data_IF_643437864378
#
_entry.id   IF_643437864378
#
_cell.length_a   1.000
_cell.length_b   1.000
_cell.length_c   1.000
_cell.angle_alpha   90.00
_cell.angle_beta   90.00
_cell.angle_gamma   90.00
#
_symmetry.space_group_name_H-M   'P 1'
#
loop_
_entity.id
_entity.type
_entity.pdbx_description
1 polymer ?
#
# COMPACT_ATOMS: atom_id res chain seq x y z
N UNK A 1 10.97 17.82 19.99
CA UNK A 1 10.63 17.00 19.05
C UNK A 1 9.47 15.75 20.57
N UNK A 2 8.58 15.81 19.98
CA UNK A 2 7.82 14.57 20.71
C UNK A 2 7.19 13.59 19.67
N UNK A 3 7.17 12.48 20.43
CA UNK A 3 7.01 11.11 19.61
C UNK A 3 7.40 11.08 18.00
N UNK A 4 8.75 10.72 18.25
CA UNK A 4 10.29 10.75 17.31
C UNK A 4 10.37 9.56 17.40
N UNK A 5 11.09 8.73 16.35
CA UNK A 5 11.85 7.36 16.80
C UNK A 5 13.12 7.26 15.59
N UNK A 6 14.45 7.47 16.71
CA UNK A 6 15.39 7.20 16.30
C UNK A 6 16.73 6.33 16.35
N UNK A 7 17.09 5.41 15.45
CA UNK A 7 18.21 4.03 15.53
C UNK A 7 19.26 4.14 16.60
N UNK A 8 19.71 5.66 16.71
CA UNK A 8 21.17 6.36 17.19
C UNK A 8 20.58 7.38 17.91
N UNK A 9 21.01 7.77 18.68
CA UNK A 9 20.64 9.46 19.85
C UNK A 9 21.70 9.59 19.72
N UNK A 10 23.21 9.45 19.28
CA UNK A 10 24.32 9.63 19.43
C UNK A 10 25.14 10.78 19.18
N UNK A 11 24.35 10.92 17.67
CA UNK A 11 23.65 12.27 16.80
C UNK A 11 23.12 13.25 17.02
N UNK A 12 22.21 12.66 17.75
CA UNK A 12 20.94 13.57 17.81
C UNK A 12 20.56 14.49 19.37
N UNK A 13 19.92 15.88 19.49
CA UNK A 13 19.71 16.09 20.42
C UNK A 13 18.58 16.37 20.74
N UNK A 14 18.10 15.20 21.48
CA UNK A 14 16.67 14.28 21.79
C UNK A 14 15.98 15.14 22.90
N UNK A 15 14.89 16.23 22.88
CA UNK A 15 14.30 17.45 23.38
C UNK A 15 12.88 16.95 23.27
N UNK A 16 12.40 16.80 24.49
CA UNK A 16 10.59 16.88 24.55
C UNK A 16 10.17 14.78 24.86
N UNK A 17 9.31 14.92 25.10
CA UNK A 17 8.89 13.19 25.40
C UNK A 17 8.51 12.39 24.48
N UNK A 18 8.19 11.26 24.71
CA UNK A 18 7.90 10.01 24.15
C UNK A 18 8.61 9.61 22.68
N UNK A 19 9.36 9.88 22.74
CA UNK A 19 10.87 9.84 21.89
C UNK A 19 11.40 8.72 22.04
N UNK A 20 10.76 7.47 21.00
CA UNK A 20 11.99 6.36 21.29
C UNK A 20 13.75 6.24 20.68
N UNK A 21 14.35 5.61 21.20
CA UNK A 21 15.79 6.08 20.89
C UNK A 21 16.72 4.97 21.07
N UNK A 22 17.76 4.44 19.88
CA UNK A 22 18.59 4.08 20.41
C UNK A 22 18.01 1.78 19.90
N UNK A 23 17.02 1.92 18.90
CA UNK A 23 16.56 0.84 18.59
C UNK A 23 15.87 0.75 17.05
N UNK A 24 16.06 -0.18 16.44
CA UNK A 24 15.88 -0.54 15.25
C UNK A 24 14.48 -0.04 14.57
N UNK A 25 14.49 1.14 14.08
CA UNK A 25 12.80 1.43 13.27
C UNK A 25 12.44 0.13 12.36
N UNK A 26 13.04 -0.81 12.28
CA UNK A 26 12.22 -1.93 11.19
C UNK A 26 11.96 -1.20 10.25
N UNK A 27 12.38 -0.16 9.26
CA UNK A 27 11.89 0.21 8.03
C UNK A 27 12.03 -0.79 7.20
N UNK A 28 11.69 -1.12 6.52
CA UNK A 28 11.75 -1.47 4.97
C UNK A 28 12.41 -1.09 3.88
N UNK A 29 12.55 -1.60 2.79
CA UNK A 29 13.00 -0.90 1.42
C UNK A 29 12.32 0.09 1.59
N UNK A 30 12.92 1.14 0.53
CA UNK A 30 11.46 2.25 -0.30
C UNK A 30 11.40 1.50 -1.45
N UNK A 31 9.94 1.19 -0.94
CA UNK A 31 9.38 0.45 -2.34
C UNK A 31 8.09 1.10 -2.64
N UNK A 32 7.49 0.21 -3.67
CA UNK A 32 5.82 0.85 -3.99
C UNK A 32 4.90 0.27 -2.60
N UNK A 33 4.41 0.84 -2.44
CA UNK A 33 3.36 0.29 -0.94
C UNK A 33 2.32 0.94 -1.49
N UNK A 34 2.02 0.92 -2.71
CA UNK A 34 -0.02 1.45 -3.06
C UNK A 34 -0.08 2.80 -3.07
N UNK A 35 0.73 3.59 -3.34
CA UNK A 35 0.77 4.77 -3.20
C UNK A 35 1.25 6.12 -4.33
N UNK A 36 1.18 7.72 -4.36
CA UNK A 36 1.79 8.54 -5.15
C UNK A 36 3.10 8.36 -5.30
N UNK A 37 3.57 7.58 -4.34
CA UNK A 37 5.31 7.90 -4.21
C UNK A 37 5.54 6.46 -3.51
N UNK A 38 6.74 6.12 -3.29
CA UNK A 38 7.54 5.18 -2.70
C UNK A 38 7.65 5.49 -1.31
N UNK A 39 7.54 4.81 -0.43
CA UNK A 39 7.61 4.48 1.01
C UNK A 39 8.13 3.29 1.88
N UNK A 40 9.01 3.91 2.93
CA UNK A 40 9.35 2.79 3.70
C UNK A 40 7.97 2.37 4.94
N UNK A 41 7.59 0.69 4.54
CA UNK A 41 6.90 0.21 5.09
C UNK A 41 7.73 -0.54 6.53
N UNK A 42 6.98 0.09 8.13
CA UNK A 42 7.34 -0.37 9.06
C UNK A 42 7.02 -2.18 8.89
N UNK A 43 8.25 -2.75 9.85
CA UNK A 43 7.53 -4.30 10.28
C UNK A 43 5.92 -3.94 10.99
N UNK A 44 5.42 -5.15 10.99
CA UNK A 44 3.89 -5.84 12.36
C UNK A 44 4.57 -5.42 13.63
N UNK A 45 6.31 -5.97 14.03
CA UNK A 45 6.62 -5.59 15.22
C UNK A 45 7.29 -4.06 15.21
N UNK A 46 7.32 -3.37 14.69
CA UNK A 46 8.11 -2.26 14.57
C UNK A 46 7.69 -1.68 16.01
N UNK A 47 8.85 -0.65 16.80
CA UNK A 47 8.48 0.24 17.93
C UNK A 47 7.77 1.44 17.33
N UNK A 48 7.71 1.78 16.28
CA UNK A 48 7.19 2.99 15.51
C UNK A 48 5.43 2.96 15.48
N UNK A 49 5.14 1.21 15.71
CA UNK A 49 3.67 0.96 15.58
C UNK A 49 2.96 1.29 16.93
N UNK A 50 1.61 1.78 16.31
CA UNK A 50 0.76 2.39 17.47
C UNK A 50 1.08 2.97 18.59
N UNK A 51 2.26 4.08 18.29
CA UNK A 51 3.50 4.51 18.86
C UNK A 51 3.39 6.03 18.92
N UNK A 52 2.27 6.36 18.11
CA UNK A 52 2.14 8.08 17.98
C UNK A 52 1.24 8.40 18.41
N UNK A 53 1.00 9.89 18.51
CA UNK A 53 -0.47 11.02 18.61
C UNK A 53 -1.18 11.31 17.87
N UNK A 54 -2.34 10.56 18.06
CA UNK A 54 -3.84 10.62 17.48
C UNK A 54 -4.08 12.53 17.21
N UNK A 55 -3.32 13.38 17.90
CA UNK A 55 -3.79 14.66 17.57
C UNK A 55 -3.04 15.25 16.54
N UNK A 56 -2.04 14.38 15.81
CA UNK A 56 -1.55 14.54 14.71
C UNK A 56 -2.14 14.39 13.16
N UNK A 57 -3.42 14.09 13.39
CA UNK A 57 -4.41 13.45 12.42
C UNK A 57 -5.51 14.57 12.41
N UNK A 58 -5.42 15.43 12.98
CA UNK A 58 -6.00 16.91 12.83
C UNK A 58 -5.20 17.97 11.64
N UNK A 59 -3.71 17.36 11.01
CA UNK A 59 -2.99 18.12 10.58
C UNK A 59 -3.05 17.03 9.16
N UNK A 60 -2.86 16.03 9.18
CA UNK A 60 -2.90 14.80 7.94
C UNK A 60 -3.91 13.58 8.50
N UNK A 61 -5.59 13.53 8.03
CA UNK A 61 -5.98 12.32 8.14
C UNK A 61 -5.87 11.14 7.14
N UNK A 62 -4.51 10.67 6.50
CA UNK A 62 -4.30 10.00 5.59
C UNK A 62 -3.22 9.95 5.88
N UNK A 63 -2.37 8.67 5.72
CA UNK A 63 -1.28 8.61 5.37
C UNK A 63 -0.34 9.14 3.82
N UNK A 64 0.91 8.83 3.91
CA UNK A 64 1.37 9.28 2.04
C UNK A 64 0.76 8.56 1.05
N UNK A 65 0.05 7.36 1.44
CA UNK A 65 -0.87 6.44 0.48
C UNK A 65 -2.33 6.85 0.24
N UNK A 66 -2.35 7.82 1.19
CA UNK A 66 -3.97 8.15 1.36
C UNK A 66 -4.96 6.92 2.19
N UNK A 67 -4.17 5.83 2.34
CA UNK A 67 -4.79 5.69 3.44
C UNK A 67 -5.25 5.99 5.20
N UNK A 68 -6.37 5.70 5.94
CA UNK A 68 -6.54 6.43 6.89
C UNK A 68 -5.27 6.25 8.63
N UNK A 69 -5.04 7.37 9.17
CA UNK A 69 -3.80 7.37 9.73
C UNK A 69 -4.55 6.49 11.15
N UNK A 70 -5.44 6.66 11.87
CA UNK A 70 -5.81 5.80 13.10
C UNK A 70 -6.43 4.26 12.36
N UNK A 71 -5.14 3.74 12.66
CA UNK A 71 -6.01 1.92 12.88
C UNK A 71 -5.19 1.12 13.91
N UNK A 72 -5.79 0.46 14.82
CA UNK A 72 -5.62 -0.18 15.82
C UNK A 72 -5.74 0.80 17.18
N UNK A 73 -6.31 1.95 16.91
CA UNK A 73 -6.74 3.21 17.77
C UNK A 73 -5.55 4.13 18.45
N UNK A 74 -4.22 3.69 17.50
CA UNK A 74 -3.22 4.86 17.74
C UNK A 74 -2.46 5.17 16.62
N UNK A 75 -2.11 6.06 16.12
CA UNK A 75 -1.33 6.19 14.78
C UNK A 75 0.60 5.33 14.80
N UNK A 76 0.04 5.06 13.73
CA UNK A 76 2.15 4.96 13.66
C UNK A 76 2.82 6.07 13.19
N UNK A 77 4.30 6.10 14.20
CA UNK A 77 5.17 7.09 13.64
C UNK A 77 5.80 6.85 12.16
N UNK A 78 5.95 7.83 11.11
CA UNK A 78 6.53 7.95 10.05
C UNK A 78 5.39 8.41 9.20
N UNK A 79 5.92 7.73 7.83
CA UNK A 79 4.99 8.01 6.55
C UNK A 79 3.87 7.35 6.48
N UNK A 80 3.63 5.92 6.72
CA UNK A 80 2.70 4.91 6.52
C UNK A 80 1.91 4.35 7.84
N UNK A 81 0.88 3.84 7.81
CA UNK A 81 0.37 3.51 8.48
C UNK A 81 -0.18 1.95 8.19
N UNK A 82 0.08 0.84 9.22
CA UNK A 82 -0.28 -0.32 8.60
C UNK A 82 -1.65 -0.76 8.95
N UNK A 83 -1.48 -1.05 7.74
CA UNK A 83 -3.47 -1.19 7.61
C UNK A 83 -3.49 -3.19 8.06
N UNK A 84 -4.52 -3.57 8.74
CA UNK A 84 -5.05 -4.60 8.37
C UNK A 84 -4.65 -5.62 7.53
N UNK A 85 -4.72 -6.42 7.38
CA UNK A 85 -4.66 -7.41 5.82
C UNK A 85 -5.98 -7.62 5.63
N UNK A 86 -6.28 -6.97 4.31
CA UNK A 86 -7.78 -6.81 4.01
C UNK A 86 -7.39 -7.90 2.78
N UNK A 87 -7.66 -9.32 2.63
CA UNK A 87 -7.16 -10.31 1.56
C UNK A 87 -7.63 -9.36 0.55
N UNK A 88 -7.63 -8.52 -0.32
CA UNK A 88 -8.09 -7.74 -1.37
C UNK A 88 -8.70 -8.94 -2.35
N UNK A 89 -9.47 -9.83 -2.54
CA UNK A 89 -10.14 -10.61 -3.74
C UNK A 89 -10.68 -10.06 -4.85
N UNK A 90 -10.46 -9.34 -4.97
CA UNK A 90 -10.24 -8.16 -6.28
C UNK A 90 -9.30 -8.43 -7.21
N UNK A 91 -9.38 -9.67 -7.90
CA UNK A 91 -9.17 -10.40 -9.30
C UNK A 91 -9.63 -9.03 -10.45
N UNK A 92 -8.61 -8.57 -10.46
CA UNK A 92 -8.92 -7.60 -11.46
C UNK A 92 -9.42 -8.30 -12.89
N UNK A 93 -10.42 -7.99 -13.55
CA UNK A 93 -10.70 -8.58 -14.57
C UNK A 93 -10.02 -8.27 -15.44
N UNK A 94 -9.34 -8.91 -16.00
CA UNK A 94 -8.16 -8.67 -17.13
C UNK A 94 -9.73 -8.42 -18.21
N UNK A 95 -9.52 -7.60 -18.80
CA UNK A 95 -10.59 -6.85 -19.82
C UNK A 95 -10.55 -7.80 -20.91
N UNK A 96 -11.17 -8.87 -20.76
CA UNK A 96 -11.81 -10.03 -21.64
C UNK A 96 -12.86 -9.43 -23.03
N UNK A 97 -13.52 -9.80 -23.49
CA UNK A 97 -14.60 -9.62 -24.24
C UNK A 97 -15.78 -10.51 -23.48
N UNK A 98 -16.64 -9.45 -23.07
CA UNK A 98 -17.86 -10.11 -22.66
C UNK A 98 -17.58 -12.03 -23.05
N UNK A 99 -18.23 -12.81 -22.56
CA UNK A 99 -18.37 -14.06 -23.00
C UNK A 99 -19.88 -14.22 -24.14
N UNK A 100 -20.27 -13.57 -24.61
CA UNK A 100 -20.95 -13.32 -25.33
C UNK A 100 -19.89 -12.56 -26.76
N UNK A 101 -19.50 -11.61 -26.39
CA UNK A 101 -18.55 -11.32 -27.69
C UNK A 101 -17.74 -11.99 -27.85
N UNK A 102 -16.70 -12.81 -27.14
CA UNK A 102 -15.68 -13.88 -27.61
C UNK A 102 -16.48 -14.98 -28.06
N UNK A 103 -17.64 -15.40 -27.87
CA UNK A 103 -18.54 -16.08 -29.04
C UNK A 103 -19.07 -15.69 -30.56
N UNK A 104 -19.12 -14.52 -30.13
CA UNK A 104 -19.91 -13.61 -31.75
C UNK A 104 -18.08 -13.78 -32.63
N UNK A 105 -17.11 -13.20 -31.44
CA UNK A 105 -15.68 -12.83 -32.47
C UNK A 105 -15.48 -14.32 -32.94
N UNK A 106 -15.51 -15.54 -31.98
CA UNK A 106 -14.93 -16.95 -32.31
C UNK A 106 -16.07 -17.52 -33.59
N UNK A 107 -17.15 -17.17 -33.76
CA UNK A 107 -18.21 -17.58 -34.64
C UNK A 107 -18.13 -16.90 -36.02
N UNK A 108 -17.54 -15.26 -35.81
CA UNK A 108 -17.53 -14.63 -36.90
C UNK A 108 -15.81 -14.76 -38.05
N UNK A 109 -14.97 -15.31 -36.72
CA UNK A 109 -13.50 -16.07 -37.50
C UNK A 109 -13.89 -17.47 -38.02
N UNK A 110 -14.60 -18.06 -37.89
CA UNK A 110 -14.99 -19.53 -37.69
C UNK A 110 -15.51 -19.31 -39.59
N UNK A 111 -16.03 -18.69 -39.50
CA UNK A 111 -17.26 -18.15 -40.71
C UNK A 111 -15.91 -18.30 -41.81
N UNK A 112 -15.73 -16.30 -41.81
CA UNK A 112 -14.35 -16.17 -42.17
C UNK A 112 -13.36 -16.99 -42.77
N UNK A 113 -12.91 -17.76 -42.23
CA UNK A 113 -12.12 -19.28 -42.32
C UNK A 113 -12.36 -20.08 -43.74
N UNK A 114 -13.74 -20.07 -43.19
CA UNK A 114 -14.31 -21.78 -43.92
C UNK A 114 -14.60 -20.99 -45.34
N UNK A 115 -14.67 -19.61 -45.80
CA UNK A 115 -15.62 -18.17 -46.80
C UNK A 115 -13.87 -18.86 -47.88
N UNK A 116 -12.48 -19.15 -47.23
CA UNK A 116 -11.27 -18.91 -47.85
C UNK A 116 -11.11 -20.48 -48.28
N UNK A 117 -11.42 -21.60 -48.59
CA UNK A 117 -11.39 -22.66 -48.87
C UNK A 117 -11.97 -22.64 -50.80
N UNK A 118 -11.27 -22.22 -51.72
CA UNK A 118 -11.77 -22.39 -52.97
C UNK A 118 -12.44 -24.10 -52.80
N UNK A 119 -12.41 -24.66 -53.73
CA UNK A 119 -13.04 -26.23 -54.24
C UNK A 119 -12.24 -25.94 -55.40
N UNK A 120 -10.85 -26.57 -55.05
CA UNK A 120 -10.33 -27.79 -56.70
C UNK A 120 -11.22 -28.28 -57.28
#
# INVERSE_FOLDING_TARGET
MNYSLLQSTSAAVVVGGNNIGNVDPQLGSLANNGGATLTRLIASTSPARNAGSNTFVTVASTDQRGLTRIVGGTIDMGAVEIQPFVPTDTASKIPTLSQWALVLLATLLAWLGIRRYPKV
#
